data_IF_676494199359
#
_entry.id   IF_676494199359
#
_cell.length_a   1.000
_cell.length_b   1.000
_cell.length_c   1.000
_cell.angle_alpha   90.00
_cell.angle_beta   90.00
_cell.angle_gamma   90.00
#
_symmetry.space_group_name_H-M   'P 1'
#
loop_
_entity.id
_entity.type
_entity.pdbx_description
1 polymer ?
#
# COMPACT_ATOMS: atom_id res chain seq x y z
N UNK A 1 11.04 5.95 -59.04
CA UNK A 1 10.05 6.41 -58.12
C UNK A 1 10.63 7.88 -58.07
N UNK A 2 9.88 9.06 -57.94
CA UNK A 2 10.59 10.62 -58.20
C UNK A 2 10.94 10.82 -56.50
N UNK A 3 11.65 11.90 -57.66
CA UNK A 3 13.04 12.25 -56.09
C UNK A 3 11.95 12.41 -54.98
N UNK A 4 10.56 13.64 -55.47
CA UNK A 4 9.95 14.31 -54.81
C UNK A 4 9.10 13.55 -53.45
N UNK A 5 8.75 11.81 -54.12
CA UNK A 5 7.61 10.92 -53.51
C UNK A 5 8.77 10.38 -52.21
N UNK A 6 9.89 10.03 -52.57
CA UNK A 6 10.92 9.54 -51.64
C UNK A 6 11.00 10.60 -51.14
N UNK A 7 11.42 11.31 -50.68
CA UNK A 7 11.47 12.91 -49.76
C UNK A 7 10.38 13.18 -48.98
N UNK A 8 8.89 12.80 -49.26
CA UNK A 8 7.58 12.83 -48.32
C UNK A 8 7.23 11.51 -47.93
N UNK A 9 8.17 9.99 -48.56
CA UNK A 9 7.91 9.03 -47.32
C UNK A 9 8.94 9.08 -46.07
N UNK A 10 10.31 9.58 -46.68
CA UNK A 10 11.79 10.01 -45.43
C UNK A 10 10.98 11.20 -44.60
N UNK A 11 9.99 12.18 -44.57
CA UNK A 11 9.48 13.06 -43.83
C UNK A 11 8.31 12.43 -42.84
N UNK A 12 7.74 11.80 -43.18
CA UNK A 12 6.23 11.10 -42.95
C UNK A 12 6.99 9.90 -41.60
N UNK A 13 7.82 9.52 -42.14
CA UNK A 13 8.76 8.60 -41.42
C UNK A 13 9.64 9.41 -39.81
N UNK A 14 10.10 10.27 -40.25
CA UNK A 14 10.62 11.21 -39.46
C UNK A 14 9.73 11.64 -38.63
N UNK A 15 8.74 12.43 -38.87
CA UNK A 15 7.50 12.69 -38.19
C UNK A 15 7.25 11.40 -37.02
N UNK A 16 6.91 10.78 -37.22
CA UNK A 16 5.99 9.32 -36.58
C UNK A 16 6.83 8.94 -35.87
N UNK A 17 8.27 8.78 -36.02
CA UNK A 17 9.28 8.35 -34.76
C UNK A 17 9.20 9.49 -34.08
N UNK A 18 9.01 10.79 -34.33
CA UNK A 18 9.23 12.00 -33.29
C UNK A 18 8.14 11.94 -32.23
N UNK A 19 7.11 11.54 -33.26
CA UNK A 19 5.23 11.25 -32.84
C UNK A 19 6.04 10.04 -31.45
N UNK A 20 6.39 9.17 -31.65
CA UNK A 20 6.55 8.00 -30.72
C UNK A 20 7.76 8.49 -29.77
N UNK A 21 8.44 9.10 -30.10
CA UNK A 21 9.70 9.51 -29.26
C UNK A 21 9.13 10.78 -27.76
N UNK A 22 8.54 11.38 -28.78
CA UNK A 22 7.43 12.02 -28.01
C UNK A 22 6.69 11.56 -26.55
N UNK A 23 5.55 10.18 -27.58
CA UNK A 23 4.48 9.95 -26.37
C UNK A 23 5.20 8.59 -25.55
N UNK A 24 6.35 8.23 -25.91
CA UNK A 24 7.04 7.32 -24.88
C UNK A 24 7.42 8.31 -23.89
N UNK A 25 8.53 9.34 -23.91
CA UNK A 25 8.68 10.41 -22.87
C UNK A 25 7.59 10.60 -22.12
N UNK A 26 6.79 11.47 -22.98
CA UNK A 26 5.32 11.39 -21.66
C UNK A 26 5.35 10.29 -20.40
N UNK A 27 4.78 9.07 -21.69
CA UNK A 27 4.32 7.53 -20.45
C UNK A 27 5.41 7.61 -20.17
N UNK A 28 6.98 7.55 -20.26
CA UNK A 28 7.54 7.40 -18.79
C UNK A 28 7.51 8.69 -17.76
N UNK A 29 7.33 9.88 -18.01
CA UNK A 29 7.70 10.74 -17.03
C UNK A 29 5.62 10.78 -16.13
N UNK A 30 4.72 10.13 -16.90
CA UNK A 30 3.46 9.93 -16.06
C UNK A 30 3.88 8.90 -15.30
N UNK A 31 4.45 7.59 -15.15
CA UNK A 31 4.97 6.82 -14.57
C UNK A 31 5.98 7.51 -13.53
N UNK A 32 6.48 8.47 -13.42
CA UNK A 32 7.63 8.78 -12.60
C UNK A 32 6.96 9.87 -11.93
N UNK A 33 5.24 9.87 -11.98
CA UNK A 33 4.77 11.41 -10.92
C UNK A 33 3.58 10.59 -9.86
N UNK A 34 3.06 9.61 -10.54
CA UNK A 34 2.72 8.62 -9.55
C UNK A 34 4.19 7.66 -9.51
N UNK A 35 4.29 7.32 -8.15
CA UNK A 35 4.93 7.09 -7.61
C UNK A 35 3.95 5.98 -6.80
N UNK A 36 3.31 4.76 -7.34
CA UNK A 36 2.23 3.97 -7.10
C UNK A 36 3.19 3.36 -6.08
N UNK A 37 3.25 4.58 -4.93
CA UNK A 37 3.85 3.91 -3.55
C UNK A 37 3.04 2.15 -3.21
N UNK A 38 3.54 1.36 -3.45
CA UNK A 38 2.51 -0.10 -2.42
C UNK A 38 2.41 0.45 -1.31
N UNK A 39 1.09 0.83 -0.79
CA UNK A 39 0.88 0.98 0.99
C UNK A 39 -0.26 -0.42 1.32
N UNK A 40 0.48 -0.78 2.86
CA UNK A 40 -0.65 -1.42 3.17
C UNK A 40 -1.31 -0.68 4.43
N UNK A 41 -2.83 -0.24 4.06
CA UNK A 41 -3.38 0.59 5.58
C UNK A 41 -4.00 -0.47 6.45
N UNK A 42 -3.90 -0.32 7.58
CA UNK A 42 -4.68 -1.28 8.72
C UNK A 42 -5.45 -0.29 9.48
N UNK A 43 -7.11 -0.01 9.65
CA UNK A 43 -7.54 0.46 10.24
C UNK A 43 -7.90 -0.68 11.42
N UNK A 44 -8.01 -0.25 12.87
CA UNK A 44 -8.51 -1.23 13.78
C UNK A 44 -9.11 -0.62 15.02
N UNK A 45 -10.60 -1.21 15.05
CA UNK A 45 -11.30 -1.08 16.06
C UNK A 45 -10.84 -1.86 17.51
N UNK A 46 -9.58 -0.54 18.43
CA UNK A 46 -9.09 -0.91 19.67
C UNK A 46 -9.99 -1.90 20.22
N UNK A 47 -10.03 -2.90 21.11
CA UNK A 47 -10.72 -3.14 22.57
C UNK A 47 -10.76 -2.39 23.09
N UNK A 48 -11.79 -2.67 23.90
CA UNK A 48 -12.20 -0.98 24.87
C UNK A 48 -11.38 -1.37 26.37
N UNK A 49 -10.73 -2.75 26.44
CA UNK A 49 -10.13 -2.62 27.80
C UNK A 49 -8.55 -2.90 27.50
N UNK A 50 -8.32 -2.46 25.81
CA UNK A 50 -6.45 -2.04 25.60
C UNK A 50 -6.95 -0.74 25.68
N UNK A 51 -5.57 -0.16 26.44
CA UNK A 51 -4.71 1.00 26.88
C UNK A 51 -4.53 2.05 25.26
N UNK A 52 -3.82 1.26 24.83
CA UNK A 52 -3.42 2.06 23.30
C UNK A 52 -3.62 1.20 22.47
N UNK A 53 -3.12 1.04 21.26
CA UNK A 53 -2.68 0.26 20.02
C UNK A 53 -1.70 0.47 19.16
N UNK A 54 -0.64 -1.08 19.02
CA UNK A 54 0.17 -0.91 18.41
C UNK A 54 0.40 -1.89 17.22
N UNK A 55 1.36 -1.73 16.48
CA UNK A 55 1.00 -3.14 15.03
C UNK A 55 2.45 -3.25 14.96
N UNK A 56 2.64 -4.10 14.91
CA UNK A 56 3.71 -5.34 14.44
C UNK A 56 3.59 -5.74 13.12
N UNK A 57 4.25 -5.69 12.09
CA UNK A 57 4.75 -6.19 10.56
C UNK A 57 5.35 -7.11 10.36
N UNK A 58 5.45 -7.66 9.31
CA UNK A 58 6.71 -8.68 8.52
C UNK A 58 6.10 -9.00 7.07
N UNK A 59 6.92 -9.62 6.40
CA UNK A 59 6.80 -9.88 4.95
C UNK A 59 7.59 -10.95 4.90
N UNK A 60 7.66 -12.54 5.10
CA UNK A 60 8.88 -13.52 4.87
C UNK A 60 9.86 -12.97 6.10
N UNK A 61 10.98 -12.68 5.59
CA UNK A 61 12.45 -12.12 6.44
C UNK A 61 12.18 -10.82 6.61
N UNK A 62 11.55 -9.64 6.01
CA UNK A 62 11.92 -8.43 6.32
C UNK A 62 10.78 -8.05 7.24
N UNK A 63 10.37 -7.39 8.47
CA UNK A 63 10.32 -6.78 9.50
C UNK A 63 10.15 -5.04 9.46
N UNK A 64 9.16 -4.86 10.08
CA UNK A 64 8.94 -3.60 10.38
C UNK A 64 9.80 -3.65 12.15
N UNK A 65 9.68 -2.50 12.64
CA UNK A 65 10.18 -2.26 13.91
C UNK A 65 9.88 -3.24 15.24
N UNK A 66 10.99 -3.52 16.04
CA UNK A 66 10.72 -4.50 16.96
C UNK A 66 9.54 -4.58 17.66
N UNK A 67 9.07 -5.67 18.29
CA UNK A 67 7.95 -5.44 19.00
C UNK A 67 7.93 -4.65 20.64
N UNK A 68 6.79 -3.87 20.85
CA UNK A 68 5.43 -4.41 20.50
C UNK A 68 5.41 -3.29 18.81
N UNK A 69 6.36 -3.20 18.12
CA UNK A 69 6.16 -2.04 16.68
C UNK A 69 5.90 -1.04 17.26
N UNK A 70 4.73 -0.49 16.21
CA UNK A 70 4.53 1.07 16.10
C UNK A 70 3.27 1.61 17.13
N UNK A 71 2.99 2.38 17.57
CA UNK A 71 2.17 3.04 18.28
C UNK A 71 0.93 3.23 17.06
N UNK A 72 -0.22 2.93 16.87
CA UNK A 72 -1.16 3.38 15.63
C UNK A 72 -1.87 4.94 16.41
N UNK A 73 -1.95 5.77 14.99
CA UNK A 73 -2.60 6.69 15.36
C UNK A 73 -4.15 6.52 15.44
N UNK A 74 -5.14 7.45 16.71
CA UNK A 74 -6.01 7.11 16.63
C UNK A 74 -6.88 8.33 15.86
N UNK A 75 -8.03 7.84 14.82
CA UNK A 75 -8.90 8.71 14.29
C UNK A 75 -9.99 8.90 15.05
N UNK A 76 -11.33 8.16 15.47
CA UNK A 76 -12.12 8.79 15.99
C UNK A 76 -12.73 7.72 16.96
N UNK A 77 -13.45 7.48 18.30
CA UNK A 77 -13.65 6.78 18.91
C UNK A 77 -12.54 5.84 19.23
N UNK A 78 -12.81 4.52 19.06
CA UNK A 78 -12.00 3.01 19.25
C UNK A 78 -11.15 2.98 17.86
N UNK A 79 -11.53 3.78 17.25
CA UNK A 79 -10.67 3.36 15.62
C UNK A 79 -9.18 4.05 15.54
N UNK A 80 -8.52 3.38 15.18
CA UNK A 80 -6.72 3.48 15.02
C UNK A 80 -6.60 3.26 13.62
N UNK A 81 -5.44 3.89 13.21
CA UNK A 81 -5.18 3.32 11.70
C UNK A 81 -3.07 3.38 11.85
N UNK A 82 -2.68 2.58 10.80
CA UNK A 82 -1.27 2.57 10.51
C UNK A 82 -1.65 2.67 8.87
N UNK A 83 -0.25 3.07 8.41
CA UNK A 83 -0.13 2.64 6.80
C UNK A 83 1.57 1.95 6.72
N UNK A 84 1.57 1.14 6.33
CA UNK A 84 2.98 0.61 5.75
C UNK A 84 3.33 1.09 4.66
N UNK A 85 4.65 1.82 4.14
CA UNK A 85 4.79 2.58 2.87
C UNK A 85 5.65 1.31 2.05
N UNK A 86 5.33 1.50 1.34
CA UNK A 86 6.33 0.73 0.04
C UNK A 86 6.02 -1.23 0.11
N UNK A 87 5.26 -1.52 0.35
CA UNK A 87 5.00 -2.95 0.51
C UNK A 87 3.27 -2.96 0.24
N UNK A 88 3.38 -4.09 -0.73
CA UNK A 88 1.89 -4.68 -1.08
C UNK A 88 1.20 -5.47 -0.28
N UNK A 89 1.58 -6.25 0.67
CA UNK A 89 0.84 -7.02 1.57
C UNK A 89 1.99 -7.11 2.76
N UNK A 90 1.47 -7.51 4.02
CA UNK A 90 1.89 -7.74 5.27
C UNK A 90 0.65 -8.88 5.92
N UNK A 91 2.09 -9.42 6.75
CA UNK A 91 2.14 -10.25 7.99
C UNK A 91 1.58 -9.76 9.00
N UNK A 92 0.47 -9.36 9.67
CA UNK A 92 -0.06 -8.37 11.15
C UNK A 92 -0.24 -8.62 12.14
N UNK A 93 0.23 -8.20 13.18
CA UNK A 93 -0.07 -8.20 14.68
C UNK A 93 -0.20 -7.45 15.74
N UNK A 94 -1.78 -7.18 16.11
CA UNK A 94 -2.22 -5.86 16.84
C UNK A 94 -2.15 -6.28 18.00
N UNK A 95 -1.57 -5.17 19.01
CA UNK A 95 -1.48 -5.29 20.61
C UNK A 95 -1.48 -3.99 21.29
N UNK A 96 -1.71 -4.57 22.52
CA UNK A 96 -1.83 -3.33 23.51
C UNK A 96 -0.39 -2.79 23.86
N UNK A 97 0.74 -3.38 23.26
CA UNK A 97 2.28 -2.52 24.01
C UNK A 97 2.54 -3.49 25.68
N UNK A 98 1.50 -4.07 26.14
CA UNK A 98 1.50 -4.80 27.58
C UNK A 98 0.94 -5.89 28.12
N UNK A 99 1.09 -6.85 26.49
CA UNK A 99 1.31 -7.86 26.60
C UNK A 99 -0.22 -8.91 25.80
N UNK A 100 -0.93 -7.96 25.55
CA UNK A 100 -2.15 -8.78 25.01
C UNK A 100 -1.84 -8.56 23.18
N UNK A 101 -2.57 -9.44 22.60
CA UNK A 101 -2.23 -9.18 20.86
C UNK A 101 -3.66 -10.12 20.09
N UNK A 102 -3.65 -9.38 19.06
CA UNK A 102 -4.46 -10.09 17.77
C UNK A 102 -3.62 -10.64 16.79
N UNK A 103 -3.78 -11.34 16.41
CA UNK A 103 -4.08 -12.95 16.87
C UNK A 103 -3.06 -12.94 18.26
N UNK A 104 -4.00 -14.10 18.80
CA UNK A 104 -3.60 -14.09 20.20
C UNK A 104 -2.13 -15.44 20.17
N UNK A 105 -0.99 -15.27 21.11
CA UNK A 105 -0.18 -15.83 21.31
C UNK A 105 -0.07 -17.83 20.45
N UNK A 106 0.93 -17.74 19.51
CA UNK A 106 0.66 -18.96 19.12
C UNK A 106 -0.29 -19.49 17.75
N UNK A 107 -0.93 -18.16 17.73
CA UNK A 107 -1.49 -18.32 16.37
C UNK A 107 -1.09 -17.37 14.96
N UNK A 108 -1.66 -17.70 13.71
CA UNK A 108 -0.52 -16.96 12.76
C UNK A 108 -1.08 -15.37 12.22
N UNK A 109 -0.07 -14.77 12.31
CA UNK A 109 -0.86 -13.41 11.58
C UNK A 109 -1.56 -12.91 11.02
N UNK A 110 -2.23 -11.77 11.07
CA UNK A 110 -3.23 -10.72 9.52
C UNK A 110 -2.68 -11.17 8.62
N UNK A 111 -2.86 -11.86 7.50
CA UNK A 111 -2.40 -11.32 6.35
C UNK A 111 -2.78 -10.17 5.41
N UNK A 112 -2.50 -9.62 5.44
CA UNK A 112 -3.55 -8.34 4.87
C UNK A 112 -2.95 -6.97 3.44
N UNK A 113 -3.30 -6.28 2.90
CA UNK A 113 -2.98 -5.81 1.73
C UNK A 113 -3.96 -4.73 0.99
N UNK A 114 -3.23 -3.91 0.60
CA UNK A 114 -4.15 -2.71 0.41
C UNK A 114 -4.53 -1.82 1.28
N UNK A 115 -5.89 -1.00 1.65
CA UNK A 115 -6.90 -0.47 2.88
C UNK A 115 -7.50 -1.66 3.54
N UNK A 116 -7.32 -2.14 4.49
CA UNK A 116 -8.42 -3.06 5.32
C UNK A 116 -8.81 -2.38 6.44
N UNK A 117 -9.93 -2.75 7.09
CA UNK A 117 -10.50 -2.48 8.52
C UNK A 117 -10.90 -3.91 9.10
N UNK A 118 -10.16 -3.88 10.37
CA UNK A 118 -10.29 -4.68 11.59
C UNK A 118 -11.19 -4.54 12.77
N UNK A 119 -12.45 -5.33 13.02
CA UNK A 119 -13.39 -4.83 14.32
C UNK A 119 -13.86 -6.46 14.35
N UNK A 120 -13.66 -6.72 15.89
CA UNK A 120 -14.33 -8.11 16.18
C UNK A 120 -13.60 -9.16 15.82
N UNK A 121 -12.30 -9.50 15.43
CA UNK A 121 -12.21 -10.48 14.59
C UNK A 121 -12.13 -10.72 12.99
N UNK A 122 -12.96 -9.97 12.43
CA UNK A 122 -13.41 -9.70 11.19
C UNK A 122 -12.28 -8.50 10.48
N UNK A 123 -11.91 -8.80 8.91
CA UNK A 123 -11.40 -8.16 7.95
C UNK A 123 -11.90 -7.89 7.37
N UNK A 124 -12.16 -6.03 7.32
CA UNK A 124 -13.31 -6.06 5.95
C UNK A 124 -12.93 -5.13 4.55
N UNK A 125 -13.30 -4.97 3.21
CA UNK A 125 -12.64 -4.02 2.66
C UNK A 125 -13.00 -2.83 2.58
N UNK A 126 -13.86 -2.50 3.73
CA UNK A 126 -14.29 -1.09 3.90
C UNK A 126 -14.73 -1.16 5.18
N UNK A 127 -14.94 0.25 5.42
CA UNK A 127 -15.18 0.85 6.99
C UNK A 127 -16.53 -0.05 7.15
N UNK A 128 -16.77 -1.05 8.40
CA UNK A 128 -17.87 -1.48 8.66
C UNK A 128 -18.83 -0.27 9.61
N UNK A 129 -20.21 -0.72 8.64
CA UNK A 129 -21.35 0.47 9.88
C UNK A 129 -21.09 -0.51 11.10
N UNK A 130 -21.64 0.69 12.39
CA UNK A 130 -22.30 0.86 13.82
C UNK A 130 -22.59 -0.83 14.02
#
# INVERSE_FOLDING_TARGET
MSSSTVRMFSLFMAIILIIMAVVDNNRRNAHKILAVTNTVTVHFYKPEDWQTAYIYYYNGAVTGPVRPGVEMSQENGNWYSFTILDWTTADVFLNDGAGKQIPEEGEVALRVSGEVWFKDGVIYSEKPED
#
